data_IF_000017794565
#
_entry.id   IF_000017794565
#
_cell.length_a   1.000
_cell.length_b   1.000
_cell.length_c   1.000
_cell.angle_alpha   90.00
_cell.angle_beta   90.00
_cell.angle_gamma   90.00
#
_symmetry.space_group_name_H-M   'P 1'
#
loop_
_entity.id
_entity.type
_entity.pdbx_description
1 polymer ?
#
# COMPACT_ATOMS: atom_id res chain seq x y z
N UNK A 1 10.49 -3.87 15.65
CA UNK A 1 9.95 -5.47 14.96
C UNK A 1 11.43 -5.35 13.85
N UNK A 2 12.27 -6.64 14.29
CA UNK A 2 13.14 -5.92 13.13
C UNK A 2 13.23 -6.30 11.88
N UNK A 3 13.14 -5.58 10.98
CA UNK A 3 12.93 -5.61 9.37
C UNK A 3 13.94 -6.43 8.78
N UNK A 4 13.44 -7.54 8.25
CA UNK A 4 14.27 -8.45 7.47
C UNK A 4 13.75 -9.16 6.07
N UNK A 5 14.30 -9.48 5.28
CA UNK A 5 13.98 -9.16 3.91
C UNK A 5 13.25 -10.27 3.93
N UNK A 6 13.27 -11.55 4.69
CA UNK A 6 12.29 -12.61 4.46
C UNK A 6 10.99 -12.28 4.53
N UNK A 7 10.92 -11.59 5.60
CA UNK A 7 9.80 -10.91 6.48
C UNK A 7 8.92 -9.99 5.84
N UNK A 8 9.72 -9.11 5.12
CA UNK A 8 9.19 -8.31 4.26
C UNK A 8 8.75 -9.15 3.13
N UNK A 9 9.29 -9.79 2.02
CA UNK A 9 8.83 -10.70 1.23
C UNK A 9 7.57 -11.29 1.37
N UNK A 10 7.55 -12.07 2.79
CA UNK A 10 6.46 -12.89 3.33
C UNK A 10 5.29 -11.84 3.76
N UNK A 11 5.03 -10.58 3.66
CA UNK A 11 4.20 -9.49 4.34
C UNK A 11 3.81 -9.43 2.67
N UNK A 12 4.69 -9.05 1.79
CA UNK A 12 4.20 -8.48 0.51
C UNK A 12 3.18 -9.42 -0.55
N UNK A 13 3.87 -10.99 0.03
CA UNK A 13 3.36 -12.07 -0.42
C UNK A 13 1.86 -12.22 -0.49
N UNK A 14 1.55 -11.87 0.99
CA UNK A 14 -0.02 -12.29 1.57
C UNK A 14 -0.56 -10.67 1.33
N UNK A 15 -0.26 -9.64 0.88
CA UNK A 15 -0.85 -8.32 0.42
C UNK A 15 -1.11 -8.35 -0.59
N UNK A 16 -0.39 -9.32 -1.49
CA UNK A 16 -0.58 -9.15 -3.01
C UNK A 16 -1.32 -10.22 -3.48
N UNK A 17 -1.64 -11.35 -2.52
CA UNK A 17 -2.76 -12.36 -2.61
C UNK A 17 -3.43 -11.57 -2.58
N UNK A 18 -4.00 -10.73 -1.33
CA UNK A 18 -5.25 -9.83 -1.09
C UNK A 18 -5.21 -8.93 -2.07
N UNK A 19 -5.04 -8.15 -2.33
CA UNK A 19 -5.01 -7.85 -3.51
C UNK A 19 -5.24 -7.96 -4.68
N UNK A 20 -5.08 -9.13 -4.93
CA UNK A 20 -6.05 -9.52 -6.05
C UNK A 20 -7.63 -9.72 -6.12
N UNK A 21 -7.70 -10.33 -5.16
CA UNK A 21 -9.14 -10.63 -4.59
C UNK A 21 -10.00 -9.11 -4.22
N UNK A 22 -9.25 -8.39 -3.18
CA UNK A 22 -9.97 -7.37 -3.16
C UNK A 22 -10.48 -6.51 -4.11
N UNK A 23 -9.37 -5.89 -5.30
CA UNK A 23 -9.59 -5.40 -6.43
C UNK A 23 -10.76 -6.24 -6.97
N UNK A 24 -10.66 -7.77 -6.92
CA UNK A 24 -11.98 -7.87 -8.06
C UNK A 24 -12.85 -7.81 -7.50
N UNK A 25 -13.14 -8.07 -6.31
CA UNK A 25 -14.74 -7.76 -5.37
C UNK A 25 -14.76 -5.79 -4.96
N UNK A 26 -14.03 -5.17 -5.50
CA UNK A 26 -13.96 -3.68 -4.89
C UNK A 26 -14.00 -3.02 -6.45
N UNK A 27 -13.85 -3.83 -7.80
CA UNK A 27 -13.81 -2.61 -8.82
C UNK A 27 -15.23 -2.05 -9.02
N UNK A 28 -14.85 -0.71 -9.23
CA UNK A 28 -15.83 0.74 -9.27
C UNK A 28 -16.24 1.05 -8.16
N UNK A 29 -16.37 0.40 -7.53
CA UNK A 29 -16.88 0.60 -5.75
C UNK A 29 -15.69 1.53 -5.05
N UNK A 30 -14.68 1.89 -5.52
CA UNK A 30 -13.99 2.41 -4.52
C UNK A 30 -13.85 4.10 -5.42
N UNK A 31 -14.37 5.00 -4.01
CA UNK A 31 -14.70 5.91 -4.50
C UNK A 31 -13.27 6.68 -4.28
N UNK A 32 -12.54 7.28 -5.48
CA UNK A 32 -11.45 7.84 -5.52
C UNK A 32 -12.05 9.44 -5.36
N UNK A 33 -12.23 10.33 -4.60
CA UNK A 33 -12.79 11.32 -4.13
C UNK A 33 -13.06 12.68 -5.42
N UNK A 34 -14.02 12.85 -5.96
CA UNK A 34 -14.23 13.67 -7.02
C UNK A 34 -14.83 14.26 -6.33
N UNK A 35 -13.87 14.86 -5.43
CA UNK A 35 -14.26 16.48 -5.08
C UNK A 35 -13.72 17.53 -5.32
N UNK A 36 -14.07 17.57 -6.87
CA UNK A 36 -13.84 18.32 -7.75
C UNK A 36 -12.43 19.15 -7.83
N UNK A 37 -11.35 18.59 -6.72
CA UNK A 37 -10.19 19.27 -6.67
C UNK A 37 -9.60 18.69 -7.67
N UNK A 38 -8.77 19.68 -8.80
CA UNK A 38 -7.98 19.39 -10.00
C UNK A 38 -6.49 18.89 -9.34
N UNK A 39 -6.52 17.04 -8.98
CA UNK A 39 -5.62 17.12 -8.76
C UNK A 39 -4.42 16.27 -9.38
N UNK A 40 -3.19 16.31 -9.37
CA UNK A 40 -1.92 16.02 -10.58
C UNK A 40 -2.30 14.62 -10.77
N UNK A 41 -2.38 13.96 -12.21
CA UNK A 41 -2.59 12.41 -12.12
C UNK A 41 -1.83 11.80 -12.89
N UNK A 42 -0.24 12.16 -12.02
CA UNK A 42 0.45 11.08 -12.31
C UNK A 42 0.42 9.94 -12.35
N UNK A 43 1.29 8.53 -13.12
CA UNK A 43 0.83 7.16 -12.70
C UNK A 43 1.58 7.10 -11.44
N UNK A 44 1.19 6.36 -10.69
CA UNK A 44 2.22 5.99 -9.71
C UNK A 44 2.83 4.48 -9.85
N UNK A 45 4.34 5.05 -9.32
CA UNK A 45 5.64 3.86 -10.24
C UNK A 45 5.34 2.30 -9.16
N UNK A 46 4.17 2.41 -8.07
CA UNK A 46 4.26 1.31 -7.35
C UNK A 46 2.92 0.86 -7.41
N UNK A 47 2.79 -0.27 -7.39
CA UNK A 47 1.29 -0.76 -7.02
C UNK A 47 0.88 -0.72 -5.59
N UNK A 48 -0.86 -0.60 -5.51
CA UNK A 48 -1.75 -0.80 -4.54
C UNK A 48 -1.24 -2.12 -3.33
N UNK A 49 -0.51 -3.09 -3.50
CA UNK A 49 -0.38 -3.68 -2.52
C UNK A 49 1.10 -3.36 -2.13
N UNK A 50 2.14 -3.26 -3.26
CA UNK A 50 3.73 -1.94 -2.58
C UNK A 50 3.08 -1.22 -1.68
N UNK A 51 2.76 -0.33 -1.83
CA UNK A 51 1.72 0.51 -0.89
C UNK A 51 1.42 0.55 -0.16
N UNK A 52 0.57 -0.65 -0.16
CA UNK A 52 -0.09 -1.15 1.65
C UNK A 52 1.03 -2.03 2.13
N UNK A 53 2.04 -2.40 1.63
CA UNK A 53 3.18 -3.28 2.02
C UNK A 53 3.74 -2.61 3.22
N UNK A 54 4.26 -1.21 2.66
CA UNK A 54 4.85 -0.06 3.19
C UNK A 54 4.35 0.58 4.21
N UNK A 55 3.18 0.62 3.98
CA UNK A 55 2.28 1.29 5.41
C UNK A 55 2.15 0.44 6.06
N UNK A 56 2.02 -0.48 5.98
CA UNK A 56 2.12 -1.75 7.37
C UNK A 56 3.23 -2.04 8.06
N UNK A 57 4.47 -2.12 7.33
CA UNK A 57 5.42 -1.70 7.88
C UNK A 57 5.83 -0.67 8.23
N UNK A 58 5.59 0.57 8.12
CA UNK A 58 5.76 1.92 8.19
C UNK A 58 5.13 1.71 10.06
N UNK A 59 3.55 1.47 9.66
CA UNK A 59 3.00 1.49 11.23
C UNK A 59 3.90 0.33 12.84
N UNK A 60 3.88 -0.91 11.91
CA UNK A 60 4.69 -1.51 13.03
C UNK A 60 6.31 -1.79 13.25
N UNK A 61 6.67 -0.46 12.97
CA UNK A 61 7.96 -0.21 13.17
C UNK A 61 8.41 0.69 13.65
N UNK A 62 6.39 0.97 14.56
CA UNK A 62 7.04 2.64 15.45
C UNK A 62 7.34 3.83 14.44
N UNK A 63 7.96 3.81 13.29
CA UNK A 63 8.26 4.68 12.80
C UNK A 63 7.85 6.36 12.80
N UNK A 64 8.67 7.68 13.43
CA UNK A 64 7.64 8.80 13.43
C UNK A 64 7.36 9.22 12.44
N UNK A 65 8.20 9.17 10.92
CA UNK A 65 8.23 9.50 9.40
C UNK A 65 8.74 8.91 8.32
N UNK A 66 8.29 8.68 7.52
CA UNK A 66 9.37 8.38 6.01
C UNK A 66 10.59 8.44 6.04
N UNK A 67 10.85 9.70 6.29
CA UNK A 67 12.31 9.98 6.36
C UNK A 67 13.61 9.18 7.53
N UNK A 68 12.92 8.31 8.14
CA UNK A 68 13.11 7.95 9.80
C UNK A 68 13.35 6.23 9.34
N UNK A 69 12.25 5.98 8.32
CA UNK A 69 12.06 4.59 8.16
C UNK A 69 12.57 3.89 6.92
#
# INVERSE_FOLDING_TARGET
>A
MEITKDKVTELFCIIDEFYKVFDAENAGKLLLSEDGVKRRRRKASLSDSEIMTILLYFHFGSFRNFKHY
#
